data_IF_530674112851
#
_entry.id   IF_530674112851
#
_cell.length_a   1.000
_cell.length_b   1.000
_cell.length_c   1.000
_cell.angle_alpha   90.00
_cell.angle_beta   90.00
_cell.angle_gamma   90.00
#
_symmetry.space_group_name_H-M   'P 1'
#
loop_
_entity.id
_entity.type
_entity.pdbx_description
1 polymer ?
#
# COMPACT_ATOMS: atom_id res chain seq x y z
N UNK A 1 7.77 -9.33 23.87
CA UNK A 1 6.26 -9.78 23.19
C UNK A 1 6.49 -9.09 21.53
N UNK A 2 6.78 -9.68 20.80
CA UNK A 2 7.20 -9.16 19.43
C UNK A 2 5.35 -9.03 18.48
N UNK A 3 4.79 -8.19 18.36
CA UNK A 3 3.83 -8.28 17.99
C UNK A 3 3.87 -8.44 16.17
N UNK A 4 3.67 -10.28 16.21
CA UNK A 4 3.35 -10.84 15.17
C UNK A 4 2.22 -10.24 14.13
N UNK A 5 2.43 -9.86 13.04
CA UNK A 5 1.77 -9.34 12.50
C UNK A 5 0.90 -10.56 11.31
N UNK A 6 0.10 -11.55 12.51
CA UNK A 6 -0.46 -12.68 12.02
C UNK A 6 -1.80 -12.18 11.37
N UNK A 7 -1.41 -12.04 9.79
CA UNK A 7 -2.71 -12.39 8.49
C UNK A 7 -1.76 -12.46 7.54
N UNK A 8 -1.19 -13.81 7.22
CA UNK A 8 -0.69 -14.35 6.23
C UNK A 8 0.53 -13.42 5.78
N UNK A 9 1.84 -13.61 5.62
CA UNK A 9 2.84 -13.41 5.04
C UNK A 9 3.20 -14.51 4.57
N UNK A 10 2.51 -14.63 2.87
CA UNK A 10 3.34 -15.54 1.66
C UNK A 10 3.39 -14.71 0.50
N UNK A 11 4.09 -14.37 -0.13
CA UNK A 11 4.54 -13.01 -1.21
C UNK A 11 4.62 -11.64 -0.97
N UNK A 12 4.06 -11.34 0.18
CA UNK A 12 4.39 -9.85 0.78
C UNK A 12 5.77 -8.86 0.64
N UNK A 13 6.41 -8.52 -0.40
CA UNK A 13 7.62 -7.82 -0.43
C UNK A 13 7.85 -6.28 0.55
N UNK A 14 8.87 -6.46 1.11
CA UNK A 14 9.07 -4.41 1.08
C UNK A 14 9.17 -3.73 0.69
N UNK A 15 8.58 -2.61 0.53
CA UNK A 15 9.06 -1.62 -0.62
C UNK A 15 9.04 0.16 0.39
N UNK A 16 9.69 1.21 -0.18
CA UNK A 16 9.73 2.47 0.26
C UNK A 16 8.07 3.37 -0.79
N UNK A 17 7.43 3.64 -0.25
CA UNK A 17 6.53 4.57 -1.11
C UNK A 17 6.63 5.42 -0.59
N UNK A 18 6.90 6.96 -1.52
CA UNK A 18 6.93 8.19 -2.05
C UNK A 18 5.28 8.58 -2.65
N UNK A 19 4.33 8.47 -1.71
CA UNK A 19 2.93 8.80 -2.19
C UNK A 19 2.70 10.31 -1.34
N UNK A 20 1.48 11.38 -1.87
CA UNK A 20 0.88 12.54 -1.55
C UNK A 20 0.80 12.71 -0.12
N UNK A 21 -0.12 11.33 0.41
CA UNK A 21 -0.32 11.37 1.54
C UNK A 21 0.46 10.08 2.31
N UNK A 22 1.73 9.66 2.11
CA UNK A 22 2.08 8.70 3.03
C UNK A 22 3.77 8.67 2.12
N UNK A 23 4.26 8.62 3.40
CA UNK A 23 6.09 8.23 2.68
C UNK A 23 6.74 7.25 4.05
N UNK A 24 7.69 6.50 3.63
CA UNK A 24 7.77 4.97 4.48
C UNK A 24 8.12 4.19 4.01
N UNK A 25 8.13 3.06 5.11
CA UNK A 25 8.66 1.54 4.78
C UNK A 25 6.60 0.87 4.60
N UNK A 26 6.88 0.57 3.35
CA UNK A 26 5.25 -0.45 3.14
C UNK A 26 4.98 -1.73 3.02
N UNK A 27 4.38 -2.37 3.05
CA UNK A 27 4.48 -3.88 2.86
C UNK A 27 3.63 -4.21 1.62
N UNK A 28 4.15 -4.57 0.57
CA UNK A 28 3.09 -4.81 -1.12
C UNK A 28 3.21 -5.96 -0.85
N UNK A 29 1.83 -6.75 -1.93
CA UNK A 29 1.66 -7.71 -2.38
C UNK A 29 0.91 -7.61 -3.91
N UNK A 30 1.55 -8.31 -4.79
CA UNK A 30 0.83 -8.20 -5.92
C UNK A 30 -0.46 -9.48 -5.97
N UNK A 31 -1.64 -9.16 -6.64
CA UNK A 31 -2.60 -10.11 -7.02
C UNK A 31 -2.22 -10.57 -7.92
N UNK A 32 -2.34 -11.78 -7.83
CA UNK A 32 -2.11 -13.17 -8.58
C UNK A 32 -2.95 -12.90 -9.81
N UNK A 33 -2.19 -13.17 -11.23
CA UNK A 33 -3.13 -12.99 -12.31
C UNK A 33 -3.49 -11.11 -12.69
N UNK A 34 -3.18 -10.06 -12.11
CA UNK A 34 -3.04 -9.15 -12.08
C UNK A 34 -1.42 -7.91 -11.66
N UNK A 35 -1.63 -7.31 -13.01
CA UNK A 35 -0.64 -5.78 -12.83
C UNK A 35 -0.62 -4.88 -11.34
N UNK A 36 -1.65 -5.10 -10.69
CA UNK A 36 -2.04 -4.51 -9.38
C UNK A 36 -1.39 -4.84 -8.35
N UNK A 37 -0.84 -3.81 -7.21
CA UNK A 37 -0.03 -3.72 -6.36
C UNK A 37 -0.97 -3.35 -5.12
N UNK A 38 -0.93 -4.27 -4.39
CA UNK A 38 -1.90 -3.65 -2.94
C UNK A 38 -0.24 -3.35 -1.44
N UNK A 39 -0.93 -1.94 -1.27
CA UNK A 39 0.19 -1.36 -0.68
C UNK A 39 -0.14 -1.24 0.65
N UNK A 40 0.17 -1.96 1.65
CA UNK A 40 -0.17 -1.67 3.41
C UNK A 40 0.83 -0.72 4.06
N UNK A 41 -0.03 0.23 4.51
CA UNK A 41 0.65 0.88 5.66
C UNK A 41 0.15 1.60 6.88
N UNK A 42 1.03 1.73 7.84
CA UNK A 42 -0.15 2.60 8.97
C UNK A 42 -0.29 4.26 8.39
N UNK A 43 -1.40 4.23 8.90
CA UNK A 43 -2.11 5.88 8.66
C UNK A 43 -3.52 5.63 9.35
N UNK A 44 -4.42 6.97 9.15
CA UNK A 44 -5.08 7.57 9.37
C UNK A 44 -5.17 8.68 8.33
N UNK A 45 -5.92 8.43 7.26
CA UNK A 45 -6.05 9.41 6.48
C UNK A 45 -7.22 9.76 6.32
N UNK A 46 -8.21 10.80 6.19
CA UNK A 46 -9.13 11.18 5.89
C UNK A 46 -8.89 11.97 4.44
N UNK A 47 -8.75 11.36 3.53
CA UNK A 47 -8.77 12.27 1.79
C UNK A 47 -10.09 12.62 1.41
N UNK A 48 -10.06 13.93 1.35
CA UNK A 48 -11.14 13.96 0.72
C UNK A 48 -11.58 13.74 -0.79
N UNK A 49 -10.00 13.48 -1.52
CA UNK A 49 -10.03 13.34 -2.71
C UNK A 49 -8.79 12.21 -2.99
N UNK A 50 -8.84 11.48 -3.74
CA UNK A 50 -7.76 10.19 -3.87
C UNK A 50 -6.81 10.89 -5.01
N UNK A 51 -5.25 11.54 -4.75
CA UNK A 51 -3.95 11.73 -5.50
C UNK A 51 -4.08 10.52 -6.63
N UNK A 52 -4.02 10.72 -7.65
CA UNK A 52 -3.74 9.90 -9.08
C UNK A 52 -2.88 9.10 -9.05
N UNK A 53 -1.96 9.62 -8.48
CA UNK A 53 -0.28 9.05 -8.50
C UNK A 53 0.81 9.25 -7.53
N UNK A 54 1.63 8.49 -7.30
CA UNK A 54 3.17 8.58 -6.41
C UNK A 54 3.88 7.89 -7.27
N UNK A 55 5.29 7.29 -5.80
CA UNK A 55 6.06 6.42 -6.02
C UNK A 55 6.24 5.28 -5.45
N UNK A 56 6.57 3.91 -5.77
CA UNK A 56 6.67 2.82 -4.95
C UNK A 56 8.37 2.05 -5.57
N UNK A 57 9.05 2.53 -4.43
CA UNK A 57 10.67 1.91 -4.96
C UNK A 57 11.24 2.84 -5.98
N UNK A 58 11.03 4.06 -5.76
CA UNK A 58 11.35 5.25 -6.84
C UNK A 58 10.53 4.85 -8.40
N UNK A 59 10.12 4.23 -8.54
CA UNK A 59 9.25 3.57 -9.82
C UNK A 59 8.24 4.08 -9.99
N UNK A 60 7.61 5.23 -11.04
CA UNK A 60 6.15 5.96 -11.05
C UNK A 60 4.81 4.78 -11.03
N UNK A 61 4.03 5.21 -10.17
CA UNK A 61 2.60 4.43 -10.20
C UNK A 61 1.59 4.92 -9.97
N UNK A 62 -0.04 4.61 -10.39
CA UNK A 62 -0.90 4.50 -10.42
C UNK A 62 -1.72 4.73 -9.54
N UNK A 63 -2.12 5.66 -8.24
CA UNK A 63 -3.00 5.25 -7.25
C UNK A 63 -4.48 5.28 -7.49
N UNK A 64 -5.31 3.71 -7.90
CA UNK A 64 -6.06 3.38 -8.50
C UNK A 64 -7.58 3.51 -6.84
N UNK A 65 -6.88 3.13 -5.79
CA UNK A 65 -7.91 3.28 -4.72
C UNK A 65 -7.60 3.30 -3.31
N UNK A 66 -7.69 3.68 -2.48
CA UNK A 66 -7.58 3.97 -1.04
C UNK A 66 -8.52 3.60 0.03
N UNK A 67 -8.22 2.43 0.85
CA UNK A 67 -9.01 1.83 1.67
C UNK A 67 -8.66 1.27 3.38
N UNK A 68 -9.57 1.26 4.22
CA UNK A 68 -8.80 0.88 5.52
C UNK A 68 -8.89 -0.55 5.87
N UNK A 69 -8.03 -1.37 6.35
CA UNK A 69 -7.92 -2.68 6.36
C UNK A 69 -9.15 -3.44 7.37
N UNK A 70 -9.87 -4.22 6.87
CA UNK A 70 -10.82 -4.83 7.62
C UNK A 70 -9.94 -5.55 9.00
N UNK A 71 -8.32 -6.25 8.86
CA UNK A 71 -8.25 -6.66 9.76
C UNK A 71 -7.20 -6.03 10.63
N UNK A 72 -6.53 -5.28 10.38
CA UNK A 72 -5.76 -4.26 11.98
C UNK A 72 -6.32 -2.97 11.36
N UNK A 73 -6.55 -2.32 12.96
CA UNK A 73 -7.13 -1.25 13.00
C UNK A 73 -5.51 -0.28 12.95
N UNK A 74 -6.06 1.09 12.11
CA UNK A 74 -4.85 2.03 12.31
C UNK A 74 -3.50 1.52 10.56
N UNK A 75 -4.24 0.43 10.05
CA UNK A 75 -3.72 -0.16 8.54
C UNK A 75 -4.92 0.85 7.30
N UNK A 76 -3.95 0.92 6.55
CA UNK A 76 -4.58 1.04 5.31
C UNK A 76 -3.76 0.63 3.81
N UNK A 77 -4.55 0.42 2.83
CA UNK A 77 -4.78 -0.75 2.16
C UNK A 77 -5.24 0.70 0.42
N UNK A 78 -3.70 0.59 0.02
CA UNK A 78 -3.47 1.63 -1.41
C UNK A 78 -3.42 0.30 -2.39
N UNK A 79 -4.52 0.40 -3.41
CA UNK A 79 -3.86 -0.47 -4.36
C UNK A 79 -3.48 0.61 -5.85
N UNK A 80 -2.28 -0.04 -6.24
CA UNK A 80 -1.66 0.87 -7.00
C UNK A 80 -0.99 0.07 -8.31
N UNK A 81 -0.78 0.73 -9.67
CA UNK A 81 -0.95 0.04 -10.91
C UNK A 81 0.95 0.80 -11.15
N UNK A 82 1.53 0.36 -11.97
CA UNK A 82 2.92 0.99 -11.95
C UNK A 82 2.84 1.18 -13.33
N UNK A 83 3.52 2.46 -13.69
CA UNK A 83 3.32 3.10 -15.08
C UNK A 83 4.50 3.57 -15.75
N UNK A 84 4.56 2.46 -16.94
CA UNK A 84 5.42 2.62 -17.75
C UNK A 84 5.65 3.62 -18.39
#
# INVERSE_FOLDING_TARGET
>A
MTDQITGVVDNGGQAVADFPFYKGPVGIRTRAGSDLIEVAYRGDVPIARLPASGQLNADAVEILTLERSSTARNMMIATVRAVA
#
